data_IF_431179519629
#
_entry.id   IF_431179519629
#
_cell.length_a   1.000
_cell.length_b   1.000
_cell.length_c   1.000
_cell.angle_alpha   90.00
_cell.angle_beta   90.00
_cell.angle_gamma   90.00
#
_symmetry.space_group_name_H-M   'P 1'
#
loop_
_entity.id
_entity.type
_entity.pdbx_description
1 polymer ?
#
# COMPACT_ATOMS: atom_id res chain seq x y z
N UNK A 1 -26.37 4.67 0.83
CA UNK A 1 -25.32 4.49 1.76
C UNK A 1 -24.09 4.65 0.40
N UNK A 2 -23.44 5.40 1.34
CA UNK A 2 -22.37 5.99 0.61
C UNK A 2 -21.18 4.97 1.10
N UNK A 3 -20.54 4.24 0.28
CA UNK A 3 -19.14 3.64 1.14
C UNK A 3 -18.18 4.33 1.03
N UNK A 4 -17.58 4.64 2.17
CA UNK A 4 -16.02 5.88 2.24
C UNK A 4 -15.13 5.26 2.64
N UNK A 5 -14.71 5.22 1.44
CA UNK A 5 -12.95 4.68 1.73
C UNK A 5 -12.46 4.82 3.16
N UNK A 6 -11.68 3.29 3.59
CA UNK A 6 -11.42 3.13 4.90
C UNK A 6 -9.93 4.76 5.01
N UNK A 7 -9.24 4.77 4.30
CA UNK A 7 -7.79 5.08 4.22
C UNK A 7 -7.90 6.93 3.36
N UNK A 8 -7.60 7.74 3.89
CA UNK A 8 -7.04 8.98 2.94
C UNK A 8 -6.43 8.55 2.46
N UNK A 9 -6.29 9.75 1.04
CA UNK A 9 -5.20 9.73 -0.07
C UNK A 9 -4.14 9.70 0.50
N UNK A 10 -3.74 8.61 -0.10
CA UNK A 10 -1.84 8.95 -0.36
C UNK A 10 -1.26 9.24 -1.27
N UNK A 11 -0.43 10.22 -1.29
CA UNK A 11 0.21 10.91 -2.43
C UNK A 11 1.69 11.72 -2.10
N UNK A 12 2.36 10.81 -2.00
CA UNK A 12 4.08 11.31 -1.95
C UNK A 12 4.58 12.63 -2.30
N UNK A 13 5.44 13.13 -1.87
CA UNK A 13 5.86 14.40 -2.59
C UNK A 13 6.75 14.09 -3.94
N UNK A 14 5.86 14.62 -5.40
CA UNK A 14 6.44 14.19 -6.46
C UNK A 14 6.13 12.60 -7.03
N UNK A 15 4.96 12.24 -6.38
CA UNK A 15 3.94 11.26 -7.36
C UNK A 15 3.93 12.18 -8.55
N UNK A 16 4.34 11.46 -9.68
CA UNK A 16 3.92 11.65 -11.00
C UNK A 16 2.93 10.27 -11.64
N UNK A 17 2.75 9.24 -11.07
CA UNK A 17 1.77 8.21 -11.09
C UNK A 17 0.59 8.10 -10.12
N UNK A 18 -0.31 7.91 -10.17
CA UNK A 18 -1.61 7.99 -9.67
C UNK A 18 -2.55 6.02 -9.57
N UNK A 19 -2.46 5.31 -9.02
CA UNK A 19 -2.58 3.88 -8.56
C UNK A 19 -4.56 4.44 -7.93
N UNK A 20 -5.18 4.07 -8.83
CA UNK A 20 -6.66 3.93 -8.03
C UNK A 20 -6.79 2.11 -8.50
N UNK A 21 -7.25 1.73 -7.10
CA UNK A 21 -8.05 0.67 -7.15
C UNK A 21 -9.43 0.85 -6.64
N UNK A 22 -9.92 -0.33 -6.74
CA UNK A 22 -12.00 -0.47 -6.72
C UNK A 22 -11.79 -0.11 -5.22
N UNK A 23 -12.91 -1.00 -4.34
CA UNK A 23 -13.25 -1.25 -2.62
C UNK A 23 -12.15 -2.29 -2.25
N UNK A 24 -11.37 -1.49 -1.00
CA UNK A 24 -10.46 -2.31 -0.15
C UNK A 24 -11.61 -3.41 0.47
N UNK A 25 -10.82 -4.82 0.91
CA UNK A 25 -11.60 -5.73 1.61
C UNK A 25 -12.37 -5.58 2.52
N UNK A 26 -13.26 -6.48 3.46
CA UNK A 26 -13.87 -6.38 4.91
C UNK A 26 -12.61 -6.18 5.85
N UNK A 27 -12.78 -5.26 6.58
CA UNK A 27 -11.59 -5.24 7.89
C UNK A 27 -11.05 -6.70 8.21
N UNK A 28 -11.68 -7.82 8.35
CA UNK A 28 -11.22 -8.95 8.62
C UNK A 28 -10.66 -9.62 7.41
N UNK A 29 -9.82 -9.03 6.48
CA UNK A 29 -9.09 -9.75 5.38
C UNK A 29 -8.08 -8.60 4.97
N UNK A 30 -7.95 -8.15 5.90
CA UNK A 30 -6.96 -7.17 5.77
C UNK A 30 -5.67 -7.04 6.89
N UNK A 31 -4.21 -7.34 6.43
CA UNK A 31 -3.39 -7.95 6.87
C UNK A 31 -2.69 -6.64 7.59
N UNK A 32 -3.17 -5.45 7.25
CA UNK A 32 -2.48 -4.34 7.42
C UNK A 32 -3.49 -3.26 7.22
N UNK A 33 -3.31 -1.73 7.83
CA UNK A 33 -4.15 -1.00 7.55
C UNK A 33 -2.97 0.18 6.32
N UNK A 34 -3.41 -0.26 5.35
CA UNK A 34 -2.87 0.76 4.22
C UNK A 34 -3.85 -0.17 3.11
N UNK A 35 -3.23 0.79 1.68
CA UNK A 35 -4.22 0.15 0.49
C UNK A 35 -3.40 -1.17 0.33
N UNK A 36 -4.16 -1.98 -1.10
CA UNK A 36 -3.86 -3.61 -1.31
C UNK A 36 -3.80 -4.35 -0.13
N UNK A 37 -4.36 -4.20 1.30
CA UNK A 37 -4.05 -5.09 2.34
C UNK A 37 -4.12 -6.68 2.40
N UNK A 38 -4.05 -7.01 1.33
CA UNK A 38 -4.27 -8.65 0.81
C UNK A 38 -2.82 -9.62 0.79
N UNK A 39 -2.11 -10.36 1.24
CA UNK A 39 -0.96 -10.83 1.09
C UNK A 39 -1.73 -12.32 1.04
N UNK A 40 -2.43 -12.67 0.54
CA UNK A 40 -3.16 -14.06 -0.16
C UNK A 40 -4.04 -13.93 -1.60
N UNK A 41 -4.72 -12.70 -1.29
CA UNK A 41 -5.99 -12.38 -2.51
C UNK A 41 -5.15 -11.20 -3.41
N UNK A 42 -3.88 -10.72 -2.82
CA UNK A 42 -4.16 -8.82 -3.48
C UNK A 42 -2.33 -9.29 -3.95
N UNK A 43 -1.67 -9.46 -5.31
CA UNK A 43 -0.39 -9.51 -5.88
C UNK A 43 0.38 -7.89 -6.07
N UNK A 44 -0.31 -6.83 -5.17
CA UNK A 44 0.25 -5.58 -5.85
C UNK A 44 1.43 -5.15 -4.94
N UNK A 45 1.76 -5.62 -3.53
CA UNK A 45 3.19 -5.66 -3.06
C UNK A 45 4.23 -5.85 -3.40
N UNK A 46 3.83 -7.68 -3.75
CA UNK A 46 4.82 -8.22 -4.58
C UNK A 46 5.33 -7.71 -6.04
N UNK A 47 4.42 -7.06 -6.75
CA UNK A 47 4.81 -6.67 -7.85
C UNK A 47 5.56 -5.12 -7.69
N UNK A 48 5.39 -4.63 -6.58
CA UNK A 48 5.91 -3.44 -5.91
C UNK A 48 7.16 -4.35 -5.62
N UNK A 49 7.66 -5.08 -4.80
CA UNK A 49 9.27 -4.99 -4.53
C UNK A 49 9.90 -5.74 -6.10
N UNK A 50 9.19 -6.49 -6.66
CA UNK A 50 10.08 -6.45 -8.14
C UNK A 50 10.34 -5.00 -9.13
N UNK A 51 9.43 -4.45 -8.46
CA UNK A 51 9.89 -3.41 -9.36
C UNK A 51 10.55 -2.08 -8.87
N UNK A 52 10.70 -1.87 -7.32
CA UNK A 52 11.54 -1.20 -6.63
C UNK A 52 12.56 -2.24 -6.62
N UNK A 53 13.01 -3.28 -6.71
CA UNK A 53 13.93 -3.95 -6.20
C UNK A 53 14.19 -4.14 -4.88
N UNK A 54 12.96 -4.41 -4.11
CA UNK A 54 12.58 -4.05 -2.85
C UNK A 54 12.02 -4.92 -2.34
N UNK A 55 12.76 -5.66 -0.94
CA UNK A 55 11.81 -7.07 -0.08
C UNK A 55 11.35 -6.22 1.14
N UNK A 56 10.34 -6.72 1.13
CA UNK A 56 9.66 -5.99 2.61
C UNK A 56 9.76 -7.03 3.61
N UNK A 57 10.16 -6.83 4.20
CA UNK A 57 10.25 -7.17 5.92
C UNK A 57 9.17 -7.91 6.46
N UNK A 58 8.04 -6.89 6.48
CA UNK A 58 6.76 -7.15 7.65
C UNK A 58 5.74 -7.04 6.29
N UNK A 59 4.78 -7.94 6.70
CA UNK A 59 3.45 -8.48 6.03
C UNK A 59 2.49 -8.19 6.76
N UNK A 60 2.32 -7.80 8.24
CA UNK A 60 1.20 -8.27 8.62
C UNK A 60 1.42 -6.99 9.66
N UNK A 61 0.25 -6.25 10.27
CA UNK A 61 0.38 -5.08 11.42
C UNK A 61 0.66 -4.02 10.71
N UNK A 62 0.76 -2.71 11.49
CA UNK A 62 1.07 -1.72 11.46
C UNK A 62 2.83 -1.44 11.08
N UNK A 63 3.27 -2.22 11.40
CA UNK A 63 5.08 -2.48 10.49
C UNK A 63 4.72 -2.65 9.12
N UNK A 64 3.48 -3.47 8.71
CA UNK A 64 3.89 -3.75 7.51
C UNK A 64 3.21 -1.98 6.63
N UNK A 65 2.55 -1.79 7.04
CA UNK A 65 2.02 -0.43 6.58
C UNK A 65 2.92 1.00 6.47
N UNK A 66 3.36 0.93 8.04
CA UNK A 66 4.22 1.73 7.53
C UNK A 66 5.72 1.82 6.49
N UNK A 67 6.12 0.37 7.14
CA UNK A 67 7.27 0.06 5.65
C UNK A 67 6.91 0.40 4.14
N UNK A 68 5.37 -0.12 3.16
CA UNK A 68 5.33 0.79 2.71
C UNK A 68 4.70 2.05 2.35
N UNK A 69 4.84 2.62 3.47
CA UNK A 69 4.72 4.79 2.95
C UNK A 69 6.10 5.01 3.02
N UNK A 70 6.97 4.35 3.59
CA UNK A 70 8.51 4.90 3.82
C UNK A 70 9.15 4.25 1.94
N UNK A 71 8.64 2.97 1.79
CA UNK A 71 9.12 3.23 -0.05
C UNK A 71 8.78 4.03 -0.75
N UNK A 72 7.77 4.57 -0.67
CA UNK A 72 7.11 5.41 -1.51
C UNK A 72 7.67 7.23 -0.95
N UNK A 73 7.94 7.54 0.53
CA UNK A 73 8.78 8.69 0.57
C UNK A 73 10.17 8.79 0.49
N UNK A 74 10.87 7.66 0.56
CA UNK A 74 12.30 7.46 0.26
C UNK A 74 13.04 8.02 -0.82
N UNK A 75 12.32 8.38 -1.92
CA UNK A 75 12.58 9.03 -3.23
C UNK A 75 12.77 10.74 -2.90
N UNK A 76 14.04 10.97 -2.53
CA UNK A 76 14.46 12.49 -2.61
C UNK A 76 15.11 12.51 -4.55
N UNK A 77 14.26 13.98 -4.73
CA UNK A 77 14.51 14.46 -5.92
C UNK A 77 16.20 13.50 -6.58
N UNK A 78 16.10 12.62 -7.27
CA UNK A 78 17.31 12.81 -8.39
C UNK A 78 17.21 14.32 -8.99
#
# INVERSE_FOLDING_TARGET
>A
MSETHPFKPFAPRGATTLIIGTFPPLVQYRDFKFYYPSNTGNRFWIIVEYVFNYKFQYWKDDAAAEERKALFNLRKSI
#
